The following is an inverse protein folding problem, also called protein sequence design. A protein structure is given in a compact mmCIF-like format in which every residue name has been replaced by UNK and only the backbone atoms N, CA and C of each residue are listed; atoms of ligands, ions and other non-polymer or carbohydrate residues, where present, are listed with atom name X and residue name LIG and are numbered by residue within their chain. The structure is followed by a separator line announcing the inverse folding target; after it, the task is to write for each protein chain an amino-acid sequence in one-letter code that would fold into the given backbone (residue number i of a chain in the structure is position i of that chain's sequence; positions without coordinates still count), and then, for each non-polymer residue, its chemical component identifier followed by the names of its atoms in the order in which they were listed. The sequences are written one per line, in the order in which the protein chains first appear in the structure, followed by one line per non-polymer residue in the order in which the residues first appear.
data_IF_273496303422
#
_entry.id   IF_273496303422
#
_cell.length_a   1.000
_cell.length_b   1.000
_cell.length_c   1.000
_cell.angle_alpha   90.00
_cell.angle_beta   90.00
_cell.angle_gamma   90.00
#
_symmetry.space_group_name_H-M   'P 1'
#
loop_
_entity.id
_entity.type
_entity.pdbx_description
1 polymer ?
#
# COMPACT_ATOMS: atom_id res chain seq x y z
N UNK A 1 6.75 -27.01 -9.07
CA UNK A 1 7.04 -25.67 -9.72
C UNK A 1 6.49 -24.72 -9.63
N UNK A 2 5.19 -24.03 -8.32
CA UNK A 2 4.55 -22.93 -8.22
C UNK A 2 4.45 -22.10 -7.44
N UNK A 3 5.43 -22.27 -6.61
CA UNK A 3 6.23 -21.43 -5.46
C UNK A 3 7.05 -20.14 -5.66
N UNK A 4 7.40 -20.44 -6.56
CA UNK A 4 8.74 -18.92 -6.98
C UNK A 4 7.76 -17.54 -7.93
N UNK A 5 6.18 -17.39 -8.11
CA UNK A 5 5.70 -16.32 -8.82
C UNK A 5 5.47 -15.66 -7.62
N UNK A 6 4.58 -16.34 -6.38
CA UNK A 6 4.23 -15.50 -5.13
C UNK A 6 5.76 -14.59 -4.82
N UNK A 7 6.76 -14.88 -5.13
CA UNK A 7 7.47 -14.17 -4.03
C UNK A 7 8.04 -13.02 -5.21
N UNK A 8 7.80 -13.12 -5.81
CA UNK A 8 8.02 -11.33 -6.79
C UNK A 8 6.98 -10.79 -6.66
N UNK A 9 5.99 -10.60 -6.30
CA UNK A 9 5.04 -9.55 -5.90
C UNK A 9 5.66 -9.58 -4.13
N UNK A 10 6.40 -8.63 -3.88
CA UNK A 10 6.73 -7.82 -2.76
C UNK A 10 5.36 -7.98 -1.63
N UNK A 11 5.27 -7.74 -0.39
CA UNK A 11 4.52 -7.91 0.86
C UNK A 11 3.05 -6.61 0.42
N UNK A 12 2.18 -6.88 0.61
CA UNK A 12 0.84 -6.67 0.13
C UNK A 12 0.44 -5.71 1.63
N UNK A 13 0.06 -4.51 2.28
CA UNK A 13 -0.12 -4.34 3.04
C UNK A 13 -1.48 -3.54 2.95
N UNK A 14 -2.40 -3.66 3.84
CA UNK A 14 -3.55 -3.11 3.79
C UNK A 14 -3.51 -1.71 4.43
N UNK A 15 -4.27 -0.96 4.10
CA UNK A 15 -4.62 0.76 4.42
C UNK A 15 -4.16 0.52 5.71
N UNK A 16 -4.41 -0.48 6.78
CA UNK A 16 -4.41 -0.17 8.32
C UNK A 16 -2.75 -0.37 8.66
N UNK A 17 -1.98 -1.68 7.81
CA UNK A 17 -0.44 -1.57 8.22
C UNK A 17 0.50 -0.39 7.71
N UNK A 18 -0.34 -0.12 6.69
CA UNK A 18 0.46 1.28 6.12
C UNK A 18 0.12 2.57 7.31
N UNK A 19 -1.25 2.79 7.65
CA UNK A 19 -1.47 3.62 8.78
C UNK A 19 -0.49 3.28 10.06
N UNK A 20 -0.63 2.35 10.37
CA UNK A 20 0.36 2.18 11.82
C UNK A 20 2.10 2.42 11.29
N UNK A 21 2.48 2.08 9.95
CA UNK A 21 3.60 2.00 9.78
C UNK A 21 4.52 3.72 9.37
N UNK A 22 3.23 4.53 8.93
CA UNK A 22 3.40 5.72 8.75
C UNK A 22 2.92 6.42 9.98
N UNK A 23 2.72 6.21 10.97
CA UNK A 23 1.83 7.12 12.40
C UNK A 23 0.86 7.38 11.94
N UNK A 24 0.31 7.60 10.47
CA UNK A 24 -0.79 8.39 10.37
C UNK A 24 -2.42 7.55 10.39
N UNK A 25 -3.58 8.49 10.74
CA UNK A 25 -4.89 7.71 10.37
C UNK A 25 -5.12 6.99 9.23
N UNK A 26 -6.08 6.05 9.16
CA UNK A 26 -6.40 5.02 8.13
C UNK A 26 -7.13 6.04 6.69
N UNK A 27 -7.83 7.13 7.26
CA UNK A 27 -8.28 8.03 6.43
C UNK A 27 -7.05 8.66 5.85
N UNK A 28 -6.30 9.22 6.81
CA UNK A 28 -5.28 9.91 5.45
C UNK A 28 -4.56 9.36 4.43
N UNK A 29 -4.15 8.41 4.93
CA UNK A 29 -4.10 7.11 3.22
C UNK A 29 -4.59 6.79 2.68
N UNK A 30 -5.89 6.22 2.87
CA UNK A 30 -7.31 6.65 1.96
C UNK A 30 -6.91 7.58 0.78
N UNK A 31 -6.75 8.74 1.72
CA UNK A 31 -6.87 9.95 0.75
C UNK A 31 -5.87 10.55 0.08
N UNK A 32 -4.38 9.76 0.70
CA UNK A 32 -3.12 9.96 -0.45
C UNK A 32 -3.13 9.10 -1.38
N UNK A 33 -3.97 8.30 -1.19
CA UNK A 33 -4.16 7.12 -2.50
C UNK A 33 -5.26 7.28 -3.24
N UNK A 34 -6.43 8.32 -2.65
CA UNK A 34 -7.52 9.10 -3.50
C UNK A 34 -6.46 10.55 -4.73
N UNK A 35 -5.96 10.61 -3.80
CA UNK A 35 -5.02 12.28 -4.73
C UNK A 35 -3.74 11.69 -5.60
N UNK A 36 -3.30 10.25 -5.38
CA UNK A 36 -2.74 9.70 -6.75
C UNK A 36 -0.84 9.32 -5.83
N UNK A 37 -0.82 9.98 -4.43
CA UNK A 37 0.29 10.37 -3.97
C UNK A 37 0.81 9.09 -3.30
N UNK A 38 0.07 7.94 -3.16
CA UNK A 38 0.36 6.35 -3.09
C UNK A 38 -0.30 5.34 -3.66
N UNK A 39 0.12 4.90 -4.74
CA UNK A 39 -0.20 3.99 -5.69
C UNK A 39 -1.01 2.86 -4.87
N UNK A 40 -2.22 2.57 -5.12
CA UNK A 40 -3.00 1.18 -4.71
C UNK A 40 -3.87 0.36 -5.25
N UNK A 41 -4.29 -0.78 -4.96
CA UNK A 41 -4.87 -1.90 -5.82
C UNK A 41 -6.24 -1.69 -5.04
N UNK A 42 -6.52 -2.27 -5.99
CA UNK A 42 -8.57 -2.25 -5.71
C UNK A 42 -8.64 -3.86 -5.85
N UNK A 43 -8.74 -4.71 -4.38
CA UNK A 43 -8.84 -6.21 -4.66
C UNK A 43 -10.23 -6.60 -4.73
N UNK A 44 -10.71 -5.95 -4.07
CA UNK A 44 -12.26 -6.36 -4.06
C UNK A 44 -13.76 -5.49 -4.57
N UNK A 45 -14.83 -5.90 -5.08
CA UNK A 45 -15.95 -4.79 -5.44
C UNK A 45 -15.95 -3.99 -4.27
N UNK A 46 -16.21 -4.49 -3.25
CA UNK A 46 -16.38 -3.49 -1.95
C UNK A 46 -15.28 -2.42 -1.80
N UNK A 47 -13.84 -2.26 -2.49
CA UNK A 47 -12.95 -1.22 -2.56
C UNK A 47 -12.00 -1.56 -1.61
N UNK A 48 -11.70 -2.86 -1.07
CA UNK A 48 -10.48 -2.77 -0.39
C UNK A 48 -9.46 -2.72 -1.03
N UNK A 49 -8.70 -1.75 -0.09
CA UNK A 49 -6.98 -1.32 -0.82
C UNK A 49 -6.27 -1.66 -0.11
N UNK A 50 -5.23 -2.85 -1.51
CA UNK A 50 -4.25 -2.93 -0.72
C UNK A 50 -2.84 -2.33 -1.42
N UNK A 51 -1.60 -2.09 -0.68
CA UNK A 51 -0.43 -1.19 -1.00
C UNK A 51 0.85 -2.09 -1.10
N UNK A 52 1.29 -1.79 -1.94
CA UNK A 52 3.10 -2.44 -2.07
C UNK A 52 3.78 -1.99 -0.98
N UNK A 53 4.69 -2.73 -0.39
CA UNK A 53 5.78 -2.10 0.59
C UNK A 53 6.38 -1.13 -0.23
N UNK A 54 7.14 -1.35 -1.15
CA UNK A 54 7.71 -0.90 -2.26
C UNK A 54 7.32 0.65 -2.21
N UNK A 55 6.05 0.46 -2.87
CA UNK A 55 5.06 1.93 -3.19
C UNK A 55 5.05 2.66 -1.69
N UNK A 56 5.17 2.26 -0.35
CA UNK A 56 5.14 2.66 0.82
C UNK A 56 6.24 3.24 1.05
N UNK A 57 7.83 2.44 0.46
CA UNK A 57 8.76 2.54 0.95
C UNK A 57 9.29 3.80 -0.35
N UNK A 58 8.88 4.07 -1.36
CA UNK A 58 9.37 5.41 -2.44
C UNK A 58 8.63 6.52 -1.67
N UNK A 59 7.27 6.77 -1.26
CA UNK A 59 6.97 7.90 -0.22
C UNK A 59 7.71 8.33 0.66
N UNK A 60 7.64 7.36 1.52
CA UNK A 60 8.82 8.00 2.58
C UNK A 60 10.09 8.28 1.87
N UNK A 61 10.67 7.86 0.84
CA UNK A 61 12.16 8.32 0.51
C UNK A 61 11.71 9.41 -0.70
N UNK A 62 10.63 9.91 -0.88
CA UNK A 62 10.49 10.91 -1.85
C UNK A 62 10.12 12.34 -0.87
N UNK A 63 9.34 12.35 0.26
CA UNK A 63 9.02 13.23 1.45
C UNK A 63 10.22 13.59 2.16
N UNK A 64 11.88 13.31 1.89
CA UNK A 64 12.47 13.53 2.77
C UNK A 64 13.40 14.86 2.22
#
# INVERSE_FOLDING_TARGET
MASMAVNELGPMLTATEVAEMLHLHVNTVKRLGDRGELPFYRVCKRGDRRFRLDDVMRFLTQNR
#
